data_IF_866515122293
#
_entry.id   IF_866515122293
#
_cell.length_a   1.000
_cell.length_b   1.000
_cell.length_c   1.000
_cell.angle_alpha   90.00
_cell.angle_beta   90.00
_cell.angle_gamma   90.00
#
_symmetry.space_group_name_H-M   'P 1'
#
loop_
_entity.id
_entity.type
_entity.pdbx_description
1 polymer ?
#
# COMPACT_ATOMS: atom_id res chain seq x y z
N UNK A 1 27.58 -63.30 -14.08
CA UNK A 1 25.41 -63.66 -14.12
C UNK A 1 25.61 -62.54 -13.55
N UNK A 2 24.44 -61.71 -14.58
CA UNK A 2 24.08 -60.28 -14.28
C UNK A 2 22.59 -60.35 -12.92
N UNK A 3 22.39 -59.72 -12.18
CA UNK A 3 21.36 -59.55 -11.24
C UNK A 3 20.43 -58.21 -11.82
N UNK A 4 19.07 -58.66 -12.48
CA UNK A 4 18.32 -57.47 -12.56
C UNK A 4 17.41 -56.82 -11.83
N UNK A 5 17.85 -55.19 -12.03
CA UNK A 5 16.92 -54.68 -11.17
C UNK A 5 15.95 -54.59 -11.55
N UNK A 6 15.01 -54.84 -9.93
CA UNK A 6 13.17 -54.30 -9.91
C UNK A 6 13.08 -53.55 -9.64
N UNK A 7 12.05 -52.79 -10.75
CA UNK A 7 11.13 -51.37 -11.10
C UNK A 7 10.65 -51.56 -9.72
N UNK A 8 10.35 -51.21 -9.01
CA UNK A 8 9.24 -50.94 -7.70
C UNK A 8 8.35 -49.60 -8.47
N UNK A 9 6.84 -50.16 -8.53
CA UNK A 9 6.19 -49.66 -9.15
C UNK A 9 5.54 -48.31 -7.76
N UNK A 10 5.21 -47.23 -8.64
CA UNK A 10 5.08 -45.86 -8.04
C UNK A 10 3.86 -45.89 -6.86
N UNK A 11 3.31 -47.10 -6.57
CA UNK A 11 1.95 -47.17 -5.86
C UNK A 11 1.97 -48.01 -4.28
N UNK A 12 3.57 -48.45 -4.13
CA UNK A 12 3.89 -48.68 -2.57
C UNK A 12 4.20 -47.31 -1.74
N UNK A 13 4.47 -46.65 -2.15
CA UNK A 13 4.72 -45.22 -0.80
C UNK A 13 3.19 -44.76 -0.39
N UNK A 14 2.56 -44.86 -1.00
CA UNK A 14 0.84 -44.45 -0.64
C UNK A 14 -0.12 -45.12 0.56
N UNK A 15 0.49 -46.35 1.32
CA UNK A 15 -0.26 -46.98 2.24
C UNK A 15 -0.70 -46.65 3.56
N UNK A 16 0.51 -45.83 3.71
CA UNK A 16 0.62 -44.79 5.36
C UNK A 16 -0.24 -44.08 5.17
N UNK A 17 -0.70 -42.67 4.50
CA UNK A 17 -1.86 -41.85 4.58
C UNK A 17 -2.84 -42.27 5.04
N UNK A 18 -2.92 -42.69 6.23
CA UNK A 18 -4.59 -42.32 7.11
C UNK A 18 -5.30 -40.95 6.51
N UNK A 19 -6.01 -41.45 5.68
CA UNK A 19 -7.30 -40.33 5.30
C UNK A 19 -7.84 -39.92 6.88
N UNK A 20 -7.55 -38.74 7.42
CA UNK A 20 -7.79 -38.22 8.51
C UNK A 20 -8.94 -37.00 7.41
N UNK A 21 -10.04 -37.62 7.89
CA UNK A 21 -11.45 -36.79 7.10
C UNK A 21 -10.91 -35.39 6.67
N UNK A 22 -11.41 -35.17 5.44
CA UNK A 22 -11.26 -34.05 4.63
C UNK A 22 -11.75 -32.86 6.37
N UNK A 23 -10.65 -31.61 6.48
CA UNK A 23 -10.93 -31.06 7.44
C UNK A 23 -11.68 -30.40 7.11
N UNK A 24 -13.15 -29.29 7.62
CA UNK A 24 -14.28 -28.69 6.75
C UNK A 24 -13.38 -27.46 6.94
N UNK A 25 -13.70 -26.51 5.31
CA UNK A 25 -13.41 -25.32 5.15
C UNK A 25 -13.37 -24.76 6.73
N UNK A 26 -12.74 -24.60 7.64
CA UNK A 26 -12.74 -23.92 8.95
C UNK A 26 -12.08 -22.45 8.27
N UNK A 27 -13.06 -21.07 8.29
CA UNK A 27 -12.95 -20.21 7.87
C UNK A 27 -11.54 -19.73 9.01
N UNK A 28 -10.16 -19.78 8.31
CA UNK A 28 -9.30 -19.53 9.36
C UNK A 28 -9.48 -17.65 9.30
N UNK A 29 -10.17 -17.15 10.11
CA UNK A 29 -9.87 -15.86 10.73
C UNK A 29 -8.61 -15.32 11.01
N UNK A 30 -8.06 -14.99 9.86
CA UNK A 30 -6.75 -14.46 9.52
C UNK A 30 -7.13 -12.92 10.36
N UNK A 31 -6.24 -12.76 11.33
CA UNK A 31 -5.89 -11.48 12.23
C UNK A 31 -5.43 -10.63 11.53
N UNK A 32 -6.20 -9.64 10.73
CA UNK A 32 -5.57 -8.47 9.74
C UNK A 32 -4.51 -7.82 10.95
N UNK A 33 -3.06 -7.05 10.40
CA UNK A 33 -2.82 -5.65 10.92
C UNK A 33 -3.59 -4.52 10.63
N UNK A 34 -3.74 -3.59 11.76
CA UNK A 34 -4.23 -2.62 11.59
C UNK A 34 -3.03 -1.14 11.62
N UNK A 35 -3.24 -0.83 9.93
CA UNK A 35 -2.85 0.05 9.79
C UNK A 35 -2.78 1.76 10.59
N UNK A 36 -2.24 2.26 10.59
CA UNK A 36 -1.77 3.68 11.66
C UNK A 36 -1.49 4.80 10.50
N UNK A 37 -2.00 5.83 10.89
CA UNK A 37 -1.18 6.89 10.48
C UNK A 37 -0.21 7.62 11.75
N UNK A 38 0.68 7.86 11.75
CA UNK A 38 1.40 8.28 12.64
C UNK A 38 1.30 9.59 12.81
N UNK A 39 1.87 10.44 11.63
CA UNK A 39 1.97 11.96 10.89
C UNK A 39 1.77 11.86 9.76
N UNK A 40 1.63 13.37 10.03
CA UNK A 40 1.59 14.12 7.79
C UNK A 40 2.77 14.80 7.88
N UNK A 41 3.84 14.95 7.41
CA UNK A 41 4.73 16.06 7.11
C UNK A 41 4.55 16.84 6.30
N UNK A 42 4.51 17.80 5.91
CA UNK A 42 5.10 18.84 4.61
C UNK A 42 6.72 19.42 5.28
N UNK A 43 7.05 19.69 4.41
CA UNK A 43 8.77 20.44 4.01
C UNK A 43 8.65 21.51 4.67
N UNK A 44 7.86 22.78 4.21
CA UNK A 44 8.02 24.33 4.71
C UNK A 44 7.34 24.56 6.11
N UNK A 45 6.01 23.94 6.60
CA UNK A 45 4.91 24.11 7.47
C UNK A 45 4.57 22.99 8.37
N UNK A 46 3.80 22.56 9.04
CA UNK A 46 2.93 21.51 9.60
C UNK A 46 1.96 21.98 8.73
N UNK A 47 1.18 20.55 8.63
CA UNK A 47 0.09 20.13 7.79
C UNK A 47 -1.41 20.96 8.01
N UNK A 48 -1.44 21.23 9.97
CA UNK A 48 -2.30 21.85 9.89
C UNK A 48 -2.77 23.33 9.43
N UNK A 49 -1.65 23.89 9.47
CA UNK A 49 -1.35 25.43 9.16
C UNK A 49 -0.89 25.80 7.09
N UNK A 50 -1.00 24.72 6.59
CA UNK A 50 -0.85 24.74 4.94
C UNK A 50 -1.91 25.25 4.30
N UNK A 51 -1.94 26.05 3.96
CA UNK A 51 -2.75 26.83 2.83
C UNK A 51 -2.02 27.08 1.38
N UNK A 52 -3.24 26.68 0.64
CA UNK A 52 -2.68 27.18 -0.80
C UNK A 52 -2.59 27.90 -1.13
N UNK A 53 -1.76 29.46 -1.90
CA UNK A 53 -1.46 30.43 -2.32
C UNK A 53 -3.09 30.65 -2.99
N UNK A 54 -2.98 29.96 -3.96
CA UNK A 54 -4.65 29.80 -4.84
C UNK A 54 -5.44 28.37 -4.86
N UNK A 55 -6.68 29.22 -4.10
CA UNK A 55 -7.57 28.03 -3.45
C UNK A 55 -7.79 26.52 -4.04
N UNK A 56 -7.86 26.79 -5.53
CA UNK A 56 -8.28 25.95 -6.48
C UNK A 56 -7.03 25.92 -7.91
N UNK A 57 -5.83 26.18 -7.22
CA UNK A 57 -4.43 25.68 -8.50
C UNK A 57 -3.60 25.77 -7.71
N UNK A 58 -3.26 24.05 -6.84
CA UNK A 58 -2.28 23.74 -5.94
C UNK A 58 -1.74 22.42 -6.56
N UNK A 59 -0.49 21.88 -5.76
CA UNK A 59 -0.35 20.76 -5.87
C UNK A 59 0.93 20.62 -4.92
N UNK A 60 0.48 20.16 -4.03
CA UNK A 60 1.50 19.57 -2.75
C UNK A 60 2.02 18.20 -2.08
N UNK A 61 3.32 18.34 -2.06
CA UNK A 61 3.81 17.01 -1.69
C UNK A 61 3.75 16.37 0.05
N UNK A 62 3.01 15.20 0.50
CA UNK A 62 3.18 15.64 1.62
C UNK A 62 3.84 13.78 2.13
N UNK A 63 4.57 13.80 3.07
CA UNK A 63 5.01 12.59 4.15
C UNK A 63 3.65 12.12 4.76
N UNK A 64 3.82 10.50 4.49
CA UNK A 64 2.51 9.99 5.48
C UNK A 64 3.43 8.79 6.11
N UNK A 65 3.40 8.96 7.77
CA UNK A 65 4.34 8.02 8.53
C UNK A 65 3.64 6.79 8.94
N UNK A 66 3.24 6.09 8.25
CA UNK A 66 2.45 5.32 8.54
C UNK A 66 3.17 3.73 8.85
N UNK A 67 2.26 3.10 9.86
CA UNK A 67 2.95 1.93 10.88
C UNK A 67 1.87 1.02 11.58
N UNK A 68 2.25 0.01 12.10
CA UNK A 68 1.25 -0.92 12.86
C UNK A 68 0.45 -0.22 14.13
N UNK A 69 -1.01 -0.60 14.60
CA UNK A 69 -1.33 -0.02 15.80
C UNK A 69 -0.53 -0.25 16.85
N UNK A 70 0.12 -1.70 16.87
CA UNK A 70 0.71 -2.20 18.22
C UNK A 70 2.11 -1.45 18.07
N UNK A 71 3.06 -1.31 17.32
CA UNK A 71 4.29 -0.78 16.90
C UNK A 71 4.35 1.37 16.66
N UNK A 72 5.23 1.78 17.57
CA UNK A 72 5.52 2.90 17.54
C UNK A 72 6.46 3.18 15.72
N UNK A 73 7.00 2.16 15.73
CA UNK A 73 7.56 2.44 13.92
C UNK A 73 6.69 2.57 13.16
N UNK A 74 7.56 3.57 11.86
CA UNK A 74 6.83 3.44 10.74
C UNK A 74 7.64 3.36 9.75
N UNK A 75 6.65 3.14 8.68
CA UNK A 75 7.63 3.98 7.56
C UNK A 75 7.14 5.18 6.30
N UNK A 76 7.81 5.46 5.55
CA UNK A 76 7.67 6.82 4.94
C UNK A 76 7.27 6.62 3.71
N UNK A 77 5.90 7.36 3.58
CA UNK A 77 5.26 7.05 1.95
C UNK A 77 5.02 8.46 1.42
N UNK A 78 5.14 8.57 0.30
CA UNK A 78 4.78 10.44 -0.40
C UNK A 78 3.56 10.45 -1.37
N UNK A 79 2.90 11.11 -1.30
CA UNK A 79 1.63 11.71 -1.89
C UNK A 79 1.65 13.18 -2.54
N UNK A 80 0.86 13.44 -3.59
CA UNK A 80 0.67 15.00 -4.08
C UNK A 80 -0.86 15.21 -4.10
N UNK A 81 -1.27 16.24 -3.47
CA UNK A 81 -2.33 16.41 -3.35
C UNK A 81 -2.43 17.29 -4.05
N UNK A 82 -3.34 17.51 -4.90
CA UNK A 82 -3.53 18.33 -6.34
C UNK A 82 -4.67 18.93 -7.02
N UNK A 83 -5.17 19.49 -7.40
CA UNK A 83 -6.05 20.17 -8.03
C UNK A 83 -6.26 19.74 -9.53
N UNK A 84 -7.50 19.74 -10.07
CA UNK A 84 -7.83 19.35 -11.35
C UNK A 84 -7.19 20.88 -11.88
N UNK A 85 -7.19 21.97 -11.85
CA UNK A 85 -6.12 22.94 -12.49
C UNK A 85 -4.93 23.21 -12.71
N UNK A 86 -4.62 22.71 -11.25
CA UNK A 86 -3.10 22.60 -11.69
C UNK A 86 -2.44 21.33 -12.98
N UNK A 87 -3.27 20.53 -12.67
CA UNK A 87 -2.77 19.50 -13.42
C UNK A 87 -2.81 19.93 -14.88
N UNK A 88 -4.21 20.23 -14.78
CA UNK A 88 -4.68 21.14 -16.99
C UNK A 88 -3.30 22.35 -17.22
N UNK A 89 -3.26 22.91 -15.93
CA UNK A 89 -1.72 23.78 -16.30
C UNK A 89 -0.46 23.82 -16.25
N UNK A 90 0.36 22.49 -15.95
CA UNK A 90 1.43 22.15 -15.58
C UNK A 90 1.79 21.04 -16.03
N UNK A 91 0.62 19.90 -15.84
CA UNK A 91 1.06 18.37 -16.63
C UNK A 91 0.87 18.08 -18.17
N UNK A 92 0.82 18.86 -19.11
CA UNK A 92 0.25 19.09 -20.38
C UNK A 92 1.31 19.83 -21.58
N UNK A 93 1.86 20.59 -20.62
CA UNK A 93 3.01 21.75 -21.23
C UNK A 93 3.64 21.09 -22.72
N UNK A 94 4.27 20.05 -22.26
CA UNK A 94 4.86 20.08 -23.59
C UNK A 94 4.88 18.30 -23.91
N UNK A 95 3.69 17.53 -23.20
CA UNK A 95 3.27 16.58 -23.53
C UNK A 95 1.53 16.25 -23.27
N UNK A 96 1.37 15.16 -24.07
CA UNK A 96 0.19 14.96 -24.57
C UNK A 96 -0.13 13.72 -23.00
N UNK A 97 0.47 13.38 -22.73
CA UNK A 97 0.21 11.93 -21.78
C UNK A 97 1.43 12.07 -20.72
N UNK A 98 0.42 11.66 -19.17
CA UNK A 98 1.36 11.60 -18.02
C UNK A 98 0.71 10.49 -17.03
N UNK A 99 1.51 10.09 -16.45
CA UNK A 99 0.99 8.82 -15.32
C UNK A 99 0.92 9.59 -14.14
N UNK A 100 -0.45 9.58 -13.45
CA UNK A 100 -0.68 10.15 -12.64
C UNK A 100 -0.85 9.36 -11.18
N UNK A 101 0.59 8.63 -10.88
CA UNK A 101 1.01 7.29 -9.78
C UNK A 101 1.30 8.64 -8.54
N UNK A 102 0.83 8.23 -7.28
CA UNK A 102 0.84 8.84 -6.38
C UNK A 102 0.23 10.41 -6.33
N UNK A 103 -0.98 10.09 -6.67
CA UNK A 103 -1.92 11.99 -7.14
C UNK A 103 -3.14 11.60 -6.06
N UNK A 104 -3.76 12.56 -4.64
CA UNK A 104 -4.83 12.39 -4.60
C UNK A 104 -5.29 13.72 -5.34
N UNK A 105 -6.72 13.71 -5.93
CA UNK A 105 -6.90 14.78 -6.44
C UNK A 105 -8.07 15.53 -6.12
N UNK A 106 -8.36 17.03 -5.34
CA UNK A 106 -9.62 17.60 -5.30
C UNK A 106 -9.77 19.11 -5.71
N UNK A 107 -11.25 19.68 -5.61
CA UNK A 107 -10.93 20.79 -6.03
C UNK A 107 -10.49 21.82 -5.14
N UNK A 108 -10.66 21.72 -3.87
CA UNK A 108 -10.39 22.52 -3.13
C UNK A 108 -9.57 22.21 -1.87
N UNK A 109 -8.34 22.67 -1.51
CA UNK A 109 -7.43 21.79 -0.88
C UNK A 109 -8.54 21.74 0.70
N UNK A 110 -8.42 20.73 1.67
CA UNK A 110 -9.22 20.58 3.00
C UNK A 110 -8.40 19.78 3.68
N UNK A 111 -7.59 19.86 4.58
CA UNK A 111 -7.07 19.08 5.72
C UNK A 111 -8.11 17.68 6.07
N UNK A 112 -8.98 18.05 6.50
CA UNK A 112 -10.46 17.25 7.47
C UNK A 112 -10.46 15.69 6.17
N UNK A 113 -10.88 16.46 4.83
CA UNK A 113 -11.24 15.52 3.75
C UNK A 113 -9.66 14.43 3.65
N UNK A 114 -8.49 15.27 3.44
CA UNK A 114 -7.32 14.35 3.16
C UNK A 114 -6.72 13.31 3.70
N UNK A 115 -6.90 13.84 5.56
CA UNK A 115 -6.98 13.05 6.48
C UNK A 115 -7.64 11.39 6.50
N UNK A 116 -9.18 11.69 6.60
CA UNK A 116 -10.41 10.82 6.37
C UNK A 116 -9.99 9.88 5.04
N UNK A 117 -9.11 10.40 3.85
CA UNK A 117 -9.33 9.86 2.44
C UNK A 117 -7.87 8.86 2.74
N UNK A 118 -7.15 9.31 3.38
CA UNK A 118 -6.30 8.91 3.87
C UNK A 118 -6.32 7.51 4.82
N UNK A 119 -7.21 8.06 6.13
CA UNK A 119 -7.46 6.74 7.06
C UNK A 119 -8.54 5.08 6.37
N UNK A 120 -9.12 5.98 5.73
CA UNK A 120 -9.70 5.21 4.60
C UNK A 120 -8.84 4.58 3.82
N UNK A 121 -8.09 4.76 2.85
CA UNK A 121 -6.90 3.95 2.11
C UNK A 121 -6.41 3.07 3.43
N UNK A 122 -6.09 3.69 4.66
CA UNK A 122 -5.36 2.90 5.47
C UNK A 122 -6.34 1.48 6.01
N UNK A 123 -7.37 1.45 6.31
CA UNK A 123 -8.30 0.36 6.59
C UNK A 123 -8.21 -0.33 5.44
N UNK A 124 -8.22 -0.42 3.95
CA UNK A 124 -8.71 -0.89 2.65
C UNK A 124 -7.38 -1.66 2.67
N UNK A 125 -6.19 -0.93 3.11
CA UNK A 125 -5.21 -1.49 3.10
C UNK A 125 -3.91 -2.43 4.10
N UNK A 126 -5.06 -2.85 4.79
CA UNK A 126 -5.19 -3.70 5.99
C UNK A 126 -4.94 -5.01 5.70
N UNK A 127 -3.83 -5.58 6.01
CA UNK A 127 -3.92 -6.89 5.24
C UNK A 127 -3.54 -8.32 6.31
N UNK A 128 -3.19 -9.13 6.60
CA UNK A 128 -2.72 -10.42 6.92
C UNK A 128 -1.65 -10.17 7.63
N UNK A 129 -0.37 -9.70 6.62
CA UNK A 129 0.89 -9.13 7.07
C UNK A 129 1.66 -7.82 6.23
N UNK A 130 2.50 -7.34 6.75
CA UNK A 130 2.95 -5.94 6.39
C UNK A 130 3.09 -5.74 4.94
N UNK A 131 3.76 -6.92 4.30
CA UNK A 131 4.17 -7.09 3.03
C UNK A 131 2.90 -7.39 1.72
N UNK A 132 1.88 -7.59 2.27
CA UNK A 132 0.74 -7.67 1.77
C UNK A 132 0.12 -6.04 1.88
N UNK A 133 -0.04 -5.83 3.19
CA UNK A 133 -0.79 -4.43 3.24
C UNK A 133 0.91 -3.64 2.51
N UNK A 134 1.74 -3.43 2.09
CA UNK A 134 2.64 -2.48 1.50
C UNK A 134 2.02 -2.90 -0.08
N UNK A 135 1.88 -3.97 -0.22
CA UNK A 135 1.86 -4.08 -1.93
C UNK A 135 0.13 -3.20 -2.26
N UNK A 136 -0.64 -3.17 -1.19
CA UNK A 136 -1.97 -2.47 -1.31
C UNK A 136 -1.42 -0.36 -1.43
N UNK A 137 -0.77 -0.55 -0.19
CA UNK A 137 -0.45 1.04 -0.15
C UNK A 137 0.38 1.54 -1.44
N UNK A 138 1.15 0.77 -2.08
CA UNK A 138 1.83 1.05 -3.17
C UNK A 138 1.26 1.49 -4.01
N UNK A 139 -0.61 0.65 -4.43
CA UNK A 139 -1.27 1.73 -5.56
C UNK A 139 -1.31 2.73 -5.54
N UNK A 140 -1.38 3.56 -4.26
CA UNK A 140 -1.63 4.73 -3.80
C UNK A 140 -0.86 5.76 -3.42
N UNK A 141 0.17 5.41 -2.59
CA UNK A 141 1.40 6.21 -2.09
C UNK A 141 2.85 6.18 -2.58
N UNK A 142 4.06 6.71 -2.57
CA UNK A 142 5.60 6.11 -3.40
C UNK A 142 5.99 6.00 -1.84
N UNK A 143 6.93 4.88 -1.67
CA UNK A 143 7.70 4.24 -0.86
C UNK A 143 8.93 4.85 -0.57
N UNK A 144 9.82 5.73 0.27
CA UNK A 144 11.07 5.96 0.35
C UNK A 144 11.95 5.04 0.37
N UNK A 145 11.92 3.56 -0.10
CA UNK A 145 12.71 2.88 -0.34
C UNK A 145 12.19 1.56 -1.72
N UNK A 146 11.76 1.92 -2.36
CA UNK A 146 10.93 1.97 -3.90
C UNK A 146 12.21 2.07 -4.83
N UNK A 147 13.03 2.87 -4.63
CA UNK A 147 14.40 2.38 -5.34
C UNK A 147 15.31 2.56 -4.72
N UNK A 148 15.10 1.96 -4.33
CA UNK A 148 16.64 1.48 -3.10
C UNK A 148 17.31 0.22 -3.32
N UNK A 149 18.39 0.49 -4.51
CA UNK A 149 19.30 -0.66 -4.95
C UNK A 149 20.41 -0.66 -3.71
N UNK A 150 20.01 -1.85 -3.54
CA UNK A 150 21.43 -2.43 -2.64
C UNK A 150 22.52 -3.11 -3.08
#
# INVERSE_FOLDING_TARGET
MAKAIEIISPNEIYSDLIFKDPVPPHTIEYKMINLELKAINLYDCAFEDFVPEIKDNFCVGIDLDIGTDDSDAADIFSVRICSPKWILHNCFQNQRVKWGAGMMIMNEFNHSVIKSEIEKILKECSKETWEKSLTYLLRFFSWEFEDYQC
#
